data_IF_104219084154
#
_entry.id   IF_104219084154
#
_cell.length_a   1.000
_cell.length_b   1.000
_cell.length_c   1.000
_cell.angle_alpha   90.00
_cell.angle_beta   90.00
_cell.angle_gamma   90.00
#
_symmetry.space_group_name_H-M   'P 1'
#
loop_
_entity.id
_entity.type
_entity.pdbx_description
1 polymer ?
#
# COMPACT_ATOMS: atom_id res chain seq x y z
N UNK A 1 1.84 -14.32 -9.77
CA UNK A 1 2.05 -14.40 -8.56
C UNK A 1 2.30 -13.49 -7.99
N UNK A 2 1.57 -12.96 -7.47
CA UNK A 2 1.76 -12.02 -6.07
C UNK A 2 2.81 -12.39 -4.74
N UNK A 3 4.22 -11.51 -4.55
CA UNK A 3 4.59 -11.34 -3.68
C UNK A 3 4.59 -11.67 -1.88
N UNK A 4 3.55 -11.27 -2.03
CA UNK A 4 2.89 -10.58 -0.65
C UNK A 4 1.98 -11.53 -0.48
N UNK A 5 1.47 -13.01 -1.08
CA UNK A 5 0.91 -14.20 -0.73
C UNK A 5 0.91 -14.60 0.91
N UNK A 6 -0.34 -14.70 1.78
CA UNK A 6 0.65 -15.04 3.28
C UNK A 6 0.86 -13.87 4.40
N UNK A 7 1.02 -13.10 4.11
CA UNK A 7 1.87 -11.79 4.47
C UNK A 7 1.74 -10.84 4.90
N UNK A 8 0.21 -10.66 5.06
CA UNK A 8 -1.11 -9.55 5.14
C UNK A 8 -0.22 -8.72 6.07
N UNK A 9 -0.19 -9.41 7.30
CA UNK A 9 -0.07 -8.53 8.89
C UNK A 9 1.67 -7.75 8.44
N UNK A 10 2.46 -7.84 7.56
CA UNK A 10 3.52 -7.33 7.42
C UNK A 10 3.22 -5.66 6.59
N UNK A 11 2.37 -5.85 6.02
CA UNK A 11 1.69 -4.79 5.24
C UNK A 11 0.71 -3.81 5.64
N UNK A 12 0.01 -4.55 7.57
CA UNK A 12 -0.50 -3.75 8.24
C UNK A 12 0.15 -2.79 9.08
N UNK A 13 0.14 -1.66 9.54
CA UNK A 13 1.06 -0.64 9.47
C UNK A 13 -0.06 0.52 10.48
N UNK A 14 -1.16 0.36 10.37
CA UNK A 14 -1.76 1.33 11.18
C UNK A 14 -1.84 1.07 12.59
N UNK A 15 -1.80 -0.25 13.10
CA UNK A 15 -2.30 -1.02 14.43
C UNK A 15 -0.99 -1.03 15.00
N UNK A 16 -0.25 -0.41 14.86
CA UNK A 16 1.39 -0.38 15.64
C UNK A 16 1.69 0.57 16.32
N UNK A 17 1.60 0.28 17.57
CA UNK A 17 2.11 1.23 18.67
C UNK A 17 3.34 1.90 18.53
N UNK A 18 3.61 2.92 19.25
CA UNK A 18 5.18 3.22 19.63
C UNK A 18 6.14 4.07 18.46
N UNK A 19 5.12 4.53 16.98
CA UNK A 19 6.03 5.13 16.48
C UNK A 19 6.46 4.05 15.29
N UNK A 20 6.71 2.97 16.13
CA UNK A 20 7.33 1.64 14.93
C UNK A 20 6.43 1.52 13.83
N UNK A 21 5.28 2.03 13.73
CA UNK A 21 4.26 2.14 12.11
C UNK A 21 5.56 2.78 10.64
N UNK A 22 6.52 3.56 11.33
CA UNK A 22 7.54 3.82 9.79
C UNK A 22 8.03 3.23 9.55
N UNK A 23 8.74 2.18 10.76
CA UNK A 23 9.81 0.83 9.74
C UNK A 23 8.93 0.15 9.15
N UNK A 24 8.00 -0.13 9.81
CA UNK A 24 7.00 -1.36 9.25
C UNK A 24 6.33 -0.60 8.03
N UNK A 25 6.00 0.65 7.56
CA UNK A 25 5.77 0.93 6.31
C UNK A 25 6.66 0.71 5.49
N UNK A 26 7.78 1.17 5.92
CA UNK A 26 9.10 1.31 4.81
C UNK A 26 9.13 -0.46 4.57
N UNK A 27 9.58 -1.36 5.72
CA UNK A 27 9.69 -2.49 4.70
C UNK A 27 8.08 -3.03 4.46
N UNK A 28 7.31 -3.22 4.49
CA UNK A 28 5.79 -3.28 3.47
C UNK A 28 5.86 -2.51 2.33
N UNK A 29 6.67 -1.34 2.21
CA UNK A 29 6.94 -0.62 0.74
C UNK A 29 8.15 -1.39 0.04
N UNK A 30 9.09 -1.66 0.40
CA UNK A 30 10.12 -2.83 -0.20
C UNK A 30 9.61 -4.23 -0.81
N UNK A 31 8.73 -4.59 0.31
CA UNK A 31 8.57 -5.95 0.00
C UNK A 31 7.13 -5.90 -1.10
N UNK A 32 6.77 -5.16 -2.00
CA UNK A 32 6.65 -4.49 -3.19
C UNK A 32 7.01 -4.58 -3.98
N UNK A 33 8.84 -4.31 -4.27
CA UNK A 33 9.60 -3.92 -5.14
C UNK A 33 9.62 -5.67 -6.00
N UNK A 34 9.63 -5.24 -6.89
CA UNK A 34 9.49 -6.08 -8.24
C UNK A 34 8.15 -7.00 -7.95
N UNK A 35 7.46 -6.77 -7.69
CA UNK A 35 6.47 -7.74 -7.66
C UNK A 35 5.30 -7.38 -8.71
N UNK A 36 5.24 -8.72 -10.16
CA UNK A 36 4.80 -8.36 -11.32
C UNK A 36 3.16 -8.31 -11.31
N UNK A 37 2.52 -8.25 -10.20
CA UNK A 37 1.32 -7.49 -9.94
C UNK A 37 0.96 -6.40 -9.53
N UNK A 38 2.05 -5.25 -9.62
CA UNK A 38 1.69 -4.37 -9.20
C UNK A 38 0.67 -3.24 -9.59
N UNK A 39 0.28 -2.66 -10.84
CA UNK A 39 -0.52 -2.66 -11.18
C UNK A 39 -2.23 -2.76 -11.10
N UNK A 40 -2.10 -4.32 -10.98
CA UNK A 40 -3.39 -5.22 -10.33
C UNK A 40 -3.63 -4.54 -9.22
N UNK A 41 -2.64 -4.82 -8.18
CA UNK A 41 -2.70 -4.96 -6.52
C UNK A 41 -3.66 -2.98 -6.80
N UNK A 42 -2.63 -2.12 -7.50
CA UNK A 42 -2.84 -0.88 -6.90
C UNK A 42 -4.50 -0.48 -7.75
N UNK A 43 -4.93 -1.58 -8.79
CA UNK A 43 -6.30 -1.55 -9.59
C UNK A 43 -7.55 -1.30 -7.94
N UNK A 44 -7.06 -2.82 -7.60
CA UNK A 44 -7.77 -3.76 -6.63
C UNK A 44 -8.21 -3.15 -5.43
N UNK A 45 -6.49 -1.82 -4.93
CA UNK A 45 -6.60 -1.20 -3.69
C UNK A 45 -7.91 0.03 -3.79
N UNK A 46 -7.66 0.41 -5.24
CA UNK A 46 -8.76 1.76 -5.57
C UNK A 46 -10.42 1.05 -5.43
N UNK A 47 -10.58 -0.02 -6.06
CA UNK A 47 -12.26 -0.57 -6.14
C UNK A 47 -12.48 -0.84 -4.63
N UNK A 48 -11.87 -1.33 -4.32
CA UNK A 48 -12.08 -1.88 -2.35
C UNK A 48 -11.76 -0.94 -1.52
N UNK A 49 -11.42 -0.02 -1.97
CA UNK A 49 -11.21 1.74 -0.67
C UNK A 49 -10.47 1.09 0.30
N UNK A 50 -9.21 0.71 0.06
CA UNK A 50 -8.33 0.12 1.20
C UNK A 50 -7.60 0.89 2.42
N UNK A 51 -7.09 0.81 3.16
CA UNK A 51 -6.92 1.66 4.75
C UNK A 51 -6.06 0.99 5.40
N UNK A 52 -5.16 1.91 6.24
CA UNK A 52 -4.20 1.32 6.66
C UNK A 52 -3.23 0.33 6.40
N UNK A 53 -2.65 -0.26 5.62
CA UNK A 53 -1.60 -1.00 5.12
C UNK A 53 -1.23 -0.38 3.87
N UNK A 54 -0.47 -0.90 3.19
CA UNK A 54 0.35 -0.81 2.23
C UNK A 54 -0.41 -1.72 0.99
N UNK A 55 -0.29 -0.99 -0.34
CA UNK A 55 -0.85 -1.64 -1.27
C UNK A 55 -0.14 -1.07 -2.73
N UNK A 56 0.33 -1.80 -3.38
CA UNK A 56 0.96 -1.82 -4.47
C UNK A 56 2.24 -1.00 -4.29
N UNK A 57 2.79 -1.08 -2.86
CA UNK A 57 4.00 -0.40 -2.31
C UNK A 57 3.58 1.31 -1.81
N UNK A 58 2.43 1.22 -2.12
CA UNK A 58 1.83 2.86 -1.68
C UNK A 58 1.09 2.47 -0.36
N UNK A 59 1.34 3.84 0.82
CA UNK A 59 0.76 3.74 2.13
C UNK A 59 -0.28 4.11 1.93
N UNK A 60 -1.39 3.69 2.25
CA UNK A 60 -2.59 3.99 2.09
C UNK A 60 -3.18 4.50 4.12
N UNK A 61 -3.23 5.58 4.52
CA UNK A 61 -3.51 5.89 5.72
C UNK A 61 -4.82 5.21 6.18
N UNK A 62 -4.69 4.87 7.45
CA UNK A 62 -5.90 4.46 7.57
C UNK A 62 -7.63 5.21 7.99
N UNK A 63 -7.16 6.60 7.70
CA UNK A 63 -8.31 7.67 7.75
C UNK A 63 -8.96 8.00 6.37
N UNK A 64 -10.18 7.72 5.94
CA UNK A 64 -11.28 7.84 4.91
C UNK A 64 -10.53 8.93 4.40
N UNK A 65 -10.36 10.65 4.59
CA UNK A 65 -10.27 11.82 4.31
C UNK A 65 -10.13 12.84 5.20
N UNK A 66 -8.70 12.40 4.51
CA UNK A 66 -7.49 13.42 5.24
C UNK A 66 -6.57 14.02 3.93
N UNK A 67 -5.80 14.80 3.35
CA UNK A 67 -4.96 15.13 2.55
C UNK A 67 -3.79 13.94 2.00
N UNK A 68 -3.48 13.22 3.26
CA UNK A 68 -2.84 12.09 2.73
C UNK A 68 -3.23 10.63 2.11
N UNK A 69 -4.45 10.64 1.95
CA UNK A 69 -5.29 9.84 1.76
C UNK A 69 -5.64 9.86 0.21
N UNK A 70 -5.91 11.39 -0.39
CA UNK A 70 -5.96 11.99 -1.67
C UNK A 70 -4.77 11.93 -2.59
N UNK A 71 -3.69 11.80 -1.53
CA UNK A 71 -2.02 11.50 -2.34
C UNK A 71 -1.85 10.16 -2.43
N UNK A 72 -2.49 9.38 -1.50
CA UNK A 72 -1.83 8.41 -1.68
C UNK A 72 -3.05 7.35 -2.74
N UNK A 73 -4.15 8.20 -3.15
CA UNK A 73 -5.11 7.56 -4.09
C UNK A 73 -4.39 7.91 -5.82
N UNK A 74 -4.02 9.13 -5.58
CA UNK A 74 -3.45 9.58 -6.57
C UNK A 74 -2.14 8.52 -7.14
N UNK A 75 -1.18 8.21 -6.20
CA UNK A 75 0.03 7.24 -6.20
C UNK A 75 -0.29 6.12 -6.81
N UNK A 76 -1.73 5.44 -6.44
CA UNK A 76 -2.37 4.38 -6.81
C UNK A 76 -2.74 4.11 -8.44
N UNK A 77 -3.59 5.43 -8.36
CA UNK A 77 -3.52 5.38 -9.85
C UNK A 77 -2.52 5.81 -11.05
N UNK A 78 -1.07 6.02 -10.48
CA UNK A 78 0.15 6.09 -11.54
C UNK A 78 0.23 4.49 -11.35
N UNK A 79 0.60 3.73 -9.79
CA UNK A 79 1.21 2.58 -10.50
C UNK A 79 -0.38 1.45 -10.90
N UNK A 80 -1.34 1.64 -11.54
CA UNK A 80 -1.99 0.69 -11.83
C UNK A 80 -1.92 1.45 -13.43
N UNK A 81 -1.74 3.14 -13.28
CA UNK A 81 -1.73 3.12 -14.96
C UNK A 81 -0.15 2.61 -15.76
N UNK A 82 0.85 3.04 -14.82
CA UNK A 82 1.89 3.02 -15.70
C UNK A 82 2.78 1.50 -15.11
N UNK A 83 2.52 0.89 -13.60
CA UNK A 83 2.91 -0.11 -13.58
C UNK A 83 4.98 -0.20 -12.86
N UNK A 84 5.35 0.73 -12.74
CA UNK A 84 6.70 1.07 -12.25
C UNK A 84 6.36 2.59 -10.96
N UNK A 85 7.20 1.92 -9.65
CA UNK A 85 7.71 2.74 -9.07
C UNK A 85 8.76 2.92 -9.13
#
# INVERSE_FOLDING_TARGET
MSLCRGRADEYEYANVAGGQWRTKRAAAEQLCAGCPSLSRCAQRALQHHALGMVWAGVPIPPDHDNKNTHEARRLLIEVALYGKR
#
